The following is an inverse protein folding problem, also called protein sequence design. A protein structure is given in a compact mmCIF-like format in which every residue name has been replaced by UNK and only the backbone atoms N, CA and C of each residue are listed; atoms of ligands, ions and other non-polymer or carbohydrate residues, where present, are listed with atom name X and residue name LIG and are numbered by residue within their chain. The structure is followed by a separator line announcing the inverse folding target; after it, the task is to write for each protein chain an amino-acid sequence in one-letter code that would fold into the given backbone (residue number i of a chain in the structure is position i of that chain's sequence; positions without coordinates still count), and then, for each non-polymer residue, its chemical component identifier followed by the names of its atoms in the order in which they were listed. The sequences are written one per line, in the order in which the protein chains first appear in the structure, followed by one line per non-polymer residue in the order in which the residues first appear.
data_IF_758039392175
#
_entry.id   IF_758039392175
#
_cell.length_a   1.000
_cell.length_b   1.000
_cell.length_c   1.000
_cell.angle_alpha   90.00
_cell.angle_beta   90.00
_cell.angle_gamma   90.00
#
_symmetry.space_group_name_H-M   'P 1'
#
loop_
_entity.id
_entity.type
_entity.pdbx_description
1 polymer ?
#
# COMPACT_ATOMS: atom_id res chain seq x y z
N UNK A 1 -41.37 -17.62 -7.93
CA UNK A 1 -40.30 -18.34 -8.68
C UNK A 1 -39.55 -17.28 -9.64
N UNK A 2 -39.92 -16.27 -9.83
CA UNK A 2 -39.07 -15.37 -10.57
C UNK A 2 -38.73 -14.46 -9.65
N UNK A 3 -39.15 -14.17 -8.56
CA UNK A 3 -38.10 -12.66 -7.43
C UNK A 3 -37.25 -13.87 -6.99
N UNK A 4 -37.34 -14.89 -6.74
CA UNK A 4 -36.45 -15.42 -5.70
C UNK A 4 -35.42 -15.59 -6.61
N UNK A 5 -34.91 -16.28 -7.74
CA UNK A 5 -33.86 -16.37 -8.87
C UNK A 5 -33.41 -15.10 -9.14
N UNK A 6 -34.10 -13.63 -9.22
CA UNK A 6 -33.05 -12.60 -9.00
C UNK A 6 -32.91 -12.14 -7.96
N UNK A 7 -33.35 -12.39 -6.89
CA UNK A 7 -32.19 -11.73 -5.27
C UNK A 7 -30.90 -13.07 -5.46
N UNK A 8 -31.41 -14.29 -5.83
CA UNK A 8 -30.05 -15.47 -5.74
C UNK A 8 -29.16 -15.03 -6.52
N UNK A 9 -29.43 -14.77 -7.72
CA UNK A 9 -28.40 -14.10 -8.63
C UNK A 9 -27.26 -12.88 -8.03
N UNK A 10 -28.19 -12.01 -7.57
CA UNK A 10 -27.80 -10.83 -7.26
C UNK A 10 -26.62 -10.99 -6.00
N UNK A 11 -27.27 -12.40 -4.90
CA UNK A 11 -25.94 -12.53 -4.15
C UNK A 11 -24.97 -13.18 -4.21
N UNK A 12 -24.93 -13.94 -5.02
CA UNK A 12 -23.73 -15.07 -5.66
C UNK A 12 -22.73 -14.58 -6.48
N UNK A 13 -22.89 -13.16 -6.95
CA UNK A 13 -21.33 -12.76 -7.12
C UNK A 13 -20.61 -12.36 -6.06
N UNK A 14 -20.32 -13.58 -4.88
CA UNK A 14 -18.70 -13.46 -4.59
C UNK A 14 -17.87 -13.95 -5.67
N UNK A 15 -17.46 -12.54 -5.48
CA UNK A 15 -16.38 -12.53 -6.60
C UNK A 15 -15.47 -13.08 -6.35
N UNK A 16 -14.27 -13.87 -6.72
CA UNK A 16 -13.26 -14.36 -6.52
C UNK A 16 -12.39 -14.02 -6.46
N UNK A 17 -11.07 -13.70 -5.86
CA UNK A 17 -9.69 -13.49 -5.88
C UNK A 17 -9.13 -12.87 -7.03
N UNK A 18 -9.56 -14.12 -8.08
CA UNK A 18 -8.85 -13.93 -9.17
C UNK A 18 -9.41 -12.48 -9.73
N UNK A 19 -11.22 -11.86 -9.18
CA UNK A 19 -11.65 -10.54 -10.21
C UNK A 19 -10.78 -9.31 -9.44
N UNK A 20 -9.71 -9.50 -8.25
CA UNK A 20 -9.26 -8.22 -7.76
C UNK A 20 -8.27 -7.82 -8.73
N UNK A 21 -7.46 -9.06 -9.01
CA UNK A 21 -6.28 -8.70 -9.71
C UNK A 21 -7.19 -8.52 -11.24
N UNK A 22 -7.83 -8.90 -11.67
CA UNK A 22 -8.99 -7.99 -12.94
C UNK A 22 -8.74 -6.67 -12.98
N UNK A 23 -9.60 -6.00 -11.52
CA UNK A 23 -9.89 -4.91 -11.45
C UNK A 23 -8.43 -3.59 -11.11
N UNK A 24 -7.60 -4.46 -10.48
CA UNK A 24 -5.53 -4.18 -10.50
C UNK A 24 -5.46 -4.15 -12.07
N UNK A 25 -5.51 -4.86 -12.60
CA UNK A 25 -4.98 -5.04 -13.81
C UNK A 25 -5.44 -3.71 -14.69
N UNK A 26 -7.17 -3.44 -14.49
CA UNK A 26 -7.48 -2.79 -15.51
C UNK A 26 -7.29 -1.12 -15.54
N UNK A 27 -7.01 -1.54 -14.09
CA UNK A 27 -6.59 0.54 -13.33
C UNK A 27 -4.91 0.53 -13.87
N UNK A 28 -3.95 -0.57 -14.07
CA UNK A 28 -2.90 -0.19 -14.40
C UNK A 28 -2.59 -0.46 -15.63
N UNK A 29 -3.42 -1.13 -17.02
CA UNK A 29 -3.64 -0.43 -17.77
C UNK A 29 -3.58 0.94 -18.73
N UNK A 30 -4.37 1.34 -17.46
CA UNK A 30 -4.51 2.84 -17.47
C UNK A 30 -3.45 4.02 -16.63
N UNK A 31 -2.25 3.26 -16.63
CA UNK A 31 -1.24 4.26 -15.82
C UNK A 31 -0.43 3.71 -16.71
N UNK A 32 0.99 5.11 -16.68
CA UNK A 32 1.96 4.72 -17.15
C UNK A 32 3.46 4.90 -16.24
N UNK A 33 2.91 5.20 -15.10
CA UNK A 33 3.88 5.03 -13.94
C UNK A 33 3.91 4.54 -12.69
N UNK A 34 4.07 3.63 -12.10
CA UNK A 34 3.88 2.72 -10.54
C UNK A 34 5.15 3.30 -9.49
N UNK A 35 4.40 3.40 -8.60
CA UNK A 35 4.96 3.42 -7.63
C UNK A 35 4.86 2.71 -6.25
N UNK A 36 5.54 2.12 -5.69
CA UNK A 36 5.30 1.26 -4.80
C UNK A 36 5.83 1.49 -3.78
N UNK A 37 5.20 1.71 -2.47
CA UNK A 37 5.88 2.53 -1.28
C UNK A 37 5.71 1.23 -0.22
N UNK A 38 6.75 1.02 0.07
CA UNK A 38 6.64 -0.43 1.13
C UNK A 38 7.21 -1.74 0.27
N UNK A 39 8.27 -1.32 -0.89
CA UNK A 39 8.08 -2.27 -1.44
C UNK A 39 8.38 -3.89 -1.06
N UNK A 40 9.41 -3.61 0.50
CA UNK A 40 10.09 -4.82 0.56
C UNK A 40 10.74 -5.67 -0.01
N UNK A 41 10.69 -7.09 -0.56
CA UNK A 41 11.23 -8.11 -1.02
C UNK A 41 10.61 -7.93 -2.84
N UNK A 42 9.73 -6.94 -3.42
CA UNK A 42 9.43 -6.56 -4.57
C UNK A 42 8.30 -7.45 -4.76
N UNK A 43 7.24 -8.20 -3.67
CA UNK A 43 6.34 -9.22 -4.11
C UNK A 43 5.27 -8.47 -4.83
N UNK A 44 4.98 -7.60 -4.34
CA UNK A 44 3.43 -6.93 -4.98
C UNK A 44 4.01 -6.48 -6.63
N UNK A 45 5.02 -6.10 -7.10
CA UNK A 45 5.75 -5.70 -8.49
C UNK A 45 5.45 -6.56 -8.92
N UNK A 46 6.05 -7.95 -8.20
CA UNK A 46 6.36 -9.29 -9.34
C UNK A 46 4.88 -9.65 -9.70
N UNK A 47 3.80 -9.36 -8.96
CA UNK A 47 2.37 -9.99 -9.13
C UNK A 47 1.99 -8.47 -10.01
N UNK A 48 2.30 -7.63 -9.99
CA UNK A 48 2.17 -6.59 -10.95
C UNK A 48 2.69 -6.98 -12.37
N UNK A 49 3.93 -7.38 -12.25
CA UNK A 49 4.40 -7.64 -13.72
C UNK A 49 3.68 -9.30 -14.27
N UNK A 50 4.06 -9.99 -13.86
CA UNK A 50 2.98 -10.88 -13.99
C UNK A 50 1.63 -10.64 -14.40
N UNK A 51 0.96 -9.85 -13.94
CA UNK A 51 -0.15 -9.42 -14.32
C UNK A 51 -0.31 -8.55 -16.36
N UNK A 52 0.96 -8.75 -16.26
CA UNK A 52 1.68 -7.92 -18.09
C UNK A 52 1.66 -6.38 -17.65
N UNK A 53 1.40 -5.89 -16.30
CA UNK A 53 2.02 -4.10 -16.56
C UNK A 53 3.46 -4.15 -16.69
N UNK A 54 3.98 -4.13 -18.12
CA UNK A 54 5.33 -3.10 -18.48
C UNK A 54 6.11 -1.85 -18.85
N UNK A 55 4.87 -0.83 -18.10
CA UNK A 55 5.27 0.46 -17.60
C UNK A 55 6.58 0.79 -16.75
N UNK A 56 6.53 1.65 -17.01
CA UNK A 56 8.20 2.55 -15.59
C UNK A 56 7.45 2.51 -14.46
N UNK A 57 8.42 1.75 -13.42
CA UNK A 57 8.27 1.63 -11.91
C UNK A 57 9.29 2.58 -11.24
N UNK A 58 8.67 2.68 -9.84
CA UNK A 58 9.67 2.87 -8.95
C UNK A 58 9.14 1.94 -7.53
N UNK A 59 10.12 1.10 -6.93
CA UNK A 59 10.07 0.04 -5.73
C UNK A 59 10.83 1.15 -4.71
N UNK A 60 10.38 1.35 -3.66
CA UNK A 60 10.92 1.95 -2.91
C UNK A 60 10.90 1.46 -1.28
N UNK A 61 11.93 0.79 -0.23
CA UNK A 61 12.20 0.15 0.55
C UNK A 61 13.24 0.74 1.61
N UNK A 62 12.47 1.02 2.80
CA UNK A 62 13.90 2.06 3.95
C UNK A 62 14.89 1.39 4.52
N UNK A 63 14.29 -0.59 4.63
CA UNK A 63 15.68 -1.33 5.40
C UNK A 63 16.46 -2.06 4.63
N UNK A 64 17.87 -1.59 4.66
CA UNK A 64 18.47 -1.60 4.14
C UNK A 64 18.73 -3.72 3.52
N UNK A 65 18.66 -4.48 4.54
CA UNK A 65 18.76 -5.98 4.19
C UNK A 65 17.41 -5.72 3.12
N UNK A 66 16.04 -5.41 2.99
CA UNK A 66 14.98 -6.06 2.02
C UNK A 66 15.37 -4.68 1.07
N UNK A 67 16.14 -3.86 1.22
CA UNK A 67 16.68 -3.45 -0.09
C UNK A 67 17.50 -3.81 -1.24
N UNK A 68 18.22 -4.45 -0.99
CA UNK A 68 19.35 -5.61 -1.42
C UNK A 68 18.59 -6.72 -2.46
N UNK A 69 17.72 -7.09 -1.61
CA UNK A 69 17.27 -8.47 -2.23
C UNK A 69 16.24 -7.79 -3.37
N UNK A 70 15.47 -6.79 -2.91
CA UNK A 70 14.65 -5.70 -3.85
C UNK A 70 15.42 -5.62 -5.01
N UNK A 71 16.27 -5.16 -4.92
CA UNK A 71 17.34 -4.44 -6.12
C UNK A 71 18.13 -5.70 -6.43
N UNK A 72 18.42 -6.75 -6.08
CA UNK A 72 18.83 -7.88 -6.67
C UNK A 72 17.55 -8.73 -7.91
N UNK A 73 16.50 -8.26 -7.84
CA UNK A 73 15.15 -9.33 -8.72
C UNK A 73 15.46 -8.33 -9.96
N UNK A 74 15.80 -7.21 -10.28
CA UNK A 74 16.00 -6.46 -11.20
C UNK A 74 14.69 -6.60 -12.22
N UNK A 75 13.72 -6.22 -12.18
CA UNK A 75 12.58 -5.77 -12.52
C UNK A 75 12.67 -5.00 -13.61
N UNK A 76 12.16 -5.81 -14.97
CA UNK A 76 12.37 -4.64 -16.04
C UNK A 76 11.66 -3.09 -15.53
N UNK A 77 12.13 -2.07 -16.51
CA UNK A 77 11.73 -0.97 -16.57
C UNK A 77 11.56 -0.06 -15.42
N UNK A 78 12.11 -0.63 -14.04
CA UNK A 78 11.81 -0.25 -12.75
C UNK A 78 12.95 0.14 -11.89
N UNK A 79 13.29 1.51 -11.46
CA UNK A 79 14.16 1.53 -10.60
C UNK A 79 13.90 1.52 -9.02
N UNK A 80 14.59 1.49 -8.19
CA UNK A 80 14.87 0.99 -6.58
C UNK A 80 15.49 2.23 -6.02
N UNK A 81 14.88 2.62 -4.95
CA UNK A 81 15.12 3.50 -3.82
C UNK A 81 14.80 3.27 -2.58
N UNK A 82 16.31 3.36 -1.87
CA UNK A 82 16.58 3.24 -0.32
C UNK A 82 16.13 4.33 0.49
N UNK A 83 14.82 4.18 0.87
CA UNK A 83 14.34 5.39 1.56
C UNK A 83 12.82 4.80 2.52
N UNK A 84 12.79 5.56 3.32
CA UNK A 84 11.30 5.73 3.84
C UNK A 84 10.16 6.77 2.98
N UNK A 85 9.26 6.88 2.85
CA UNK A 85 8.18 7.77 2.42
C UNK A 85 7.14 8.48 3.33
N UNK A 86 7.16 9.49 3.47
CA UNK A 86 6.16 10.22 4.78
C UNK A 86 6.10 11.91 4.60
N UNK A 87 5.99 12.53 5.74
CA UNK A 87 5.49 13.87 5.53
C UNK A 87 6.82 14.85 6.02
N UNK A 88 8.21 14.31 5.93
CA UNK A 88 9.23 14.98 5.78
C UNK A 88 10.31 14.44 4.91
N UNK A 89 11.39 15.05 5.28
CA UNK A 89 12.98 15.34 4.67
C UNK A 89 13.73 14.68 5.82
N UNK A 90 14.90 13.97 5.40
CA UNK A 90 15.75 13.61 6.79
C UNK A 90 15.87 12.34 6.93
N UNK A 91 16.43 11.87 8.37
CA UNK A 91 16.69 11.06 8.98
C UNK A 91 15.28 10.53 9.87
N UNK A 92 14.94 9.41 10.16
CA UNK A 92 13.62 8.67 11.14
C UNK A 92 14.90 7.28 11.60
N UNK A 93 14.16 7.09 12.86
CA UNK A 93 14.32 5.59 13.13
C UNK A 93 13.12 4.75 12.81
N UNK A 94 13.35 3.78 12.22
CA UNK A 94 12.26 2.57 11.83
C UNK A 94 13.12 0.77 12.89
N UNK A 95 11.66 0.84 13.48
CA UNK A 95 11.61 -0.58 13.79
C UNK A 95 11.36 -1.50 12.78
N UNK A 96 12.33 -2.34 13.31
CA UNK A 96 12.69 -3.56 12.72
C UNK A 96 12.01 -4.83 12.87
N UNK A 97 11.11 -5.29 12.37
CA UNK A 97 9.93 -6.26 13.21
C UNK A 97 11.30 -7.62 12.26
N UNK A 98 10.96 -8.94 13.19
CA UNK A 98 11.31 -10.20 12.83
C UNK A 98 10.74 -10.71 11.74
N UNK A 99 11.23 -12.15 11.64
CA UNK A 99 10.38 -12.97 10.08
C UNK A 99 10.20 -11.88 8.86
N UNK A 100 11.77 -11.35 8.09
CA UNK A 100 11.62 -10.55 7.00
C UNK A 100 11.64 -9.50 7.11
N UNK A 101 10.77 -8.74 8.26
CA UNK A 101 10.83 -7.04 8.63
C UNK A 101 9.09 -6.94 7.75
N UNK A 102 8.39 -7.60 7.45
CA UNK A 102 7.45 -7.31 7.01
C UNK A 102 6.34 -6.11 7.58
N UNK A 103 6.64 -6.31 8.93
CA UNK A 103 5.61 -5.29 9.96
C UNK A 103 6.71 -4.68 10.65
N UNK A 104 7.71 -3.88 9.81
CA UNK A 104 8.91 -2.74 10.38
C UNK A 104 7.91 -1.67 9.78
N UNK A 105 8.03 -0.85 10.59
CA UNK A 105 7.21 0.22 11.10
C UNK A 105 8.08 1.67 11.24
N UNK A 106 7.68 3.17 11.06
CA UNK A 106 8.60 4.08 12.09
C UNK A 106 7.31 4.16 13.40
N UNK A 107 6.30 3.66 13.21
CA UNK A 107 5.32 3.69 14.35
C UNK A 107 5.78 1.98 15.36
N UNK A 108 5.27 2.53 16.74
CA UNK A 108 5.41 0.92 17.71
C UNK A 108 4.05 0.48 17.21
N UNK A 109 4.24 -0.76 17.41
CA UNK A 109 2.96 -2.35 17.21
C UNK A 109 2.16 -1.85 18.30
N UNK A 110 0.45 -1.95 17.88
CA UNK A 110 -0.58 -1.69 18.79
C UNK A 110 -1.00 -3.26 19.19
N UNK A 111 -1.80 -3.07 20.76
CA UNK A 111 -2.45 -4.67 20.99
C UNK A 111 -3.06 -5.49 20.14
N UNK A 112 -3.90 -4.83 18.98
CA UNK A 112 -4.26 -5.40 18.17
C UNK A 112 -3.60 -6.40 17.31
N UNK A 113 -2.21 -5.66 17.13
CA UNK A 113 -0.95 -6.25 15.84
C UNK A 113 -0.46 -7.67 16.88
N UNK A 114 -0.27 -7.18 18.09
CA UNK A 114 0.61 -8.30 19.29
C UNK A 114 -0.71 -9.25 19.43
N UNK A 115 -1.72 -8.96 19.53
CA UNK A 115 -2.85 -10.40 19.49
C UNK A 115 -2.96 -11.09 17.70
N UNK A 116 -3.09 -10.32 16.80
CA UNK A 116 -3.16 -11.19 15.35
C UNK A 116 -2.24 -11.56 14.81
N UNK A 117 -0.45 -11.51 15.39
CA UNK A 117 0.29 -11.56 15.19
C UNK A 117 1.51 -11.80 16.03
N UNK A 118 0.96 -13.10 17.49
CA UNK A 118 1.86 -12.66 18.45
C UNK A 118 3.58 -13.44 18.50
N UNK A 119 3.89 -13.78 17.33
CA UNK A 119 5.55 -14.33 17.00
C UNK A 119 5.84 -13.21 16.35
N UNK A 120 5.25 -11.93 15.87
CA UNK A 120 6.56 -10.95 15.55
C UNK A 120 6.74 -9.77 16.35
N UNK A 121 8.12 -9.38 16.78
CA UNK A 121 8.24 -8.54 17.77
C UNK A 121 9.47 -7.89 16.79
N UNK A 122 9.57 -6.44 17.19
CA UNK A 122 10.84 -5.47 17.36
C UNK A 122 12.15 -6.04 17.36
N UNK A 123 13.33 -5.93 16.63
CA UNK A 123 14.62 -6.81 17.19
C UNK A 123 15.41 -5.85 17.32
N UNK A 124 14.96 -4.70 16.86
CA UNK A 124 15.86 -3.56 16.90
C UNK A 124 15.46 -2.27 16.23
N UNK A 125 16.29 -1.16 15.92
CA UNK A 125 15.84 0.00 15.34
C UNK A 125 16.79 0.42 14.22
N UNK A 126 17.24 0.92 12.89
CA UNK A 126 17.68 0.85 11.68
C UNK A 126 17.06 2.56 11.26
N UNK A 127 18.11 3.12 11.47
CA UNK A 127 18.07 4.99 11.04
C UNK A 127 18.06 5.08 8.98
N UNK A 128 17.14 5.24 8.69
CA UNK A 128 16.77 5.29 7.49
C UNK A 128 16.50 6.80 6.78
N UNK A 129 16.65 6.99 5.88
CA UNK A 129 16.49 8.29 4.70
C UNK A 129 15.29 8.28 4.99
N UNK A 130 14.35 9.43 5.55
CA UNK A 130 12.88 9.59 4.97
C UNK A 130 12.39 10.79 3.55
N UNK A 131 12.39 11.06 2.70
CA UNK A 131 11.76 11.79 1.94
C UNK A 131 9.77 11.76 1.72
N UNK A 132 9.43 13.05 1.39
CA UNK A 132 8.09 13.70 0.69
C UNK A 132 7.91 12.65 -0.48
N UNK A 133 6.91 12.18 -0.56
CA UNK A 133 6.46 11.78 -2.02
C UNK A 133 6.27 12.96 -3.31
N UNK A 134 6.14 13.78 -3.23
CA UNK A 134 6.27 15.18 -3.76
C UNK A 134 7.84 15.52 -4.43
N UNK A 135 8.61 15.62 -3.54
CA UNK A 135 10.15 15.09 -3.73
C UNK A 135 10.50 14.14 -4.61
N UNK A 136 10.28 12.73 -4.56
CA UNK A 136 10.53 11.90 -5.07
C UNK A 136 9.62 12.03 -6.64
N UNK A 137 8.57 12.76 -6.95
CA UNK A 137 7.94 12.42 -7.92
C UNK A 137 8.00 14.01 -8.65
N UNK A 138 8.85 14.98 -7.88
CA UNK A 138 9.27 16.30 -8.45
C UNK A 138 9.59 16.36 -10.25
N UNK A 139 10.86 15.51 -10.28
CA UNK A 139 11.23 15.30 -11.79
C UNK A 139 10.24 14.61 -12.66
N UNK A 140 9.11 13.65 -12.21
CA UNK A 140 8.34 12.90 -12.64
C UNK A 140 7.27 14.07 -13.57
N UNK A 141 7.71 12.88 -14.82
CA UNK A 141 6.57 13.79 -16.28
C UNK A 141 5.24 12.91 -16.65
N UNK A 142 4.99 11.84 -15.77
CA UNK A 142 4.07 10.87 -15.97
C UNK A 142 3.30 11.76 -15.17
N UNK A 143 1.60 11.28 -16.33
CA UNK A 143 0.39 11.95 -15.47
C UNK A 143 -0.59 11.03 -15.45
N UNK A 144 -0.57 9.46 -15.63
CA UNK A 144 -1.48 8.26 -14.79
C UNK A 144 -0.83 7.73 -13.74
N UNK A 145 -0.23 8.13 -12.64
CA UNK A 145 0.44 7.29 -11.57
C UNK A 145 -0.63 6.80 -11.04
N UNK A 146 -0.02 5.11 -11.06
CA UNK A 146 -0.21 4.57 -9.76
C UNK A 146 0.28 4.53 -8.58
N UNK A 147 -0.44 4.66 -7.12
CA UNK A 147 0.94 4.54 -5.99
C UNK A 147 0.31 3.63 -5.23
N UNK A 148 1.28 2.41 -4.95
CA UNK A 148 0.97 1.36 -3.99
C UNK A 148 1.21 1.94 -2.46
N UNK A 149 0.63 2.18 -1.47
CA UNK A 149 1.37 2.42 -0.28
C UNK A 149 0.97 1.52 1.04
N UNK A 150 1.92 0.74 1.47
CA UNK A 150 2.03 -0.43 2.68
C UNK A 150 3.34 0.16 3.55
N UNK A 151 2.75 1.05 4.72
CA UNK A 151 4.07 1.34 5.11
C UNK A 151 3.73 1.41 6.51
N UNK A 152 2.49 0.31 6.72
CA UNK A 152 2.75 -0.52 8.39
C UNK A 152 2.11 0.36 9.45
N UNK A 153 0.87 0.96 8.64
CA UNK A 153 0.35 2.20 9.74
C UNK A 153 1.38 3.72 9.55
N UNK A 154 1.82 4.16 8.58
CA UNK A 154 2.77 5.32 8.27
C UNK A 154 1.93 5.83 6.98
N UNK A 155 0.42 5.16 6.10
CA UNK A 155 0.21 5.89 5.07
C UNK A 155 0.00 7.12 5.09
N UNK A 156 -1.05 7.63 6.14
CA UNK A 156 -1.44 8.69 5.82
C UNK A 156 -0.88 10.03 6.16
N UNK A 157 0.98 9.66 6.67
CA UNK A 157 2.24 10.57 6.60
C UNK A 157 2.22 11.05 5.24
N UNK A 158 2.79 9.44 4.62
CA UNK A 158 2.73 9.39 3.12
C UNK A 158 1.43 10.20 2.08
N UNK A 159 0.29 9.75 2.28
CA UNK A 159 -0.40 10.85 1.79
C UNK A 159 -0.36 12.61 1.73
N UNK A 160 -0.22 12.92 2.88
CA UNK A 160 0.36 14.10 3.67
C UNK A 160 1.18 14.79 2.82
N UNK A 161 2.27 14.18 2.35
CA UNK A 161 3.57 14.26 1.77
C UNK A 161 3.16 14.88 0.63
N UNK A 162 2.25 14.38 -0.14
CA UNK A 162 1.64 14.85 -1.28
C UNK A 162 0.88 16.19 -2.10
N UNK A 163 1.71 16.97 -2.65
CA UNK A 163 1.35 18.22 -2.83
C UNK A 163 -0.12 18.33 -4.15
N UNK A 164 -0.29 19.30 -4.12
CA UNK A 164 -1.61 19.64 -5.04
C UNK A 164 -1.45 19.83 -6.22
N UNK A 165 -0.40 19.67 -7.48
CA UNK A 165 -0.23 19.13 -8.44
C UNK A 165 0.35 17.76 -8.57
N UNK A 166 0.75 17.03 -7.57
CA UNK A 166 1.04 15.72 -7.79
C UNK A 166 -0.01 14.58 -7.46
N UNK A 167 -1.35 14.97 -7.12
CA UNK A 167 -2.35 15.16 -7.25
C UNK A 167 -3.16 14.83 -7.95
N UNK A 168 -3.07 15.91 -8.96
CA UNK A 168 -3.24 16.02 -10.35
C UNK A 168 -2.87 14.85 -11.36
N UNK A 169 -1.48 14.39 -10.95
CA UNK A 169 -1.39 13.61 -11.78
C UNK A 169 -1.25 11.96 -11.20
N UNK A 170 -1.65 11.75 -10.30
CA UNK A 170 -2.12 10.15 -9.64
C UNK A 170 -3.56 9.61 -10.16
N UNK A 171 -3.40 8.65 -10.79
CA UNK A 171 -4.77 8.07 -11.32
C UNK A 171 -5.50 7.32 -10.31
N UNK A 172 -4.50 6.37 -9.45
CA UNK A 172 -5.26 5.58 -8.22
C UNK A 172 -4.00 5.63 -7.28
N UNK A 173 -4.81 5.22 -6.13
CA UNK A 173 -3.70 4.23 -5.29
C UNK A 173 -4.56 3.13 -5.08
N UNK A 174 -3.05 2.12 -4.32
CA UNK A 174 -4.02 1.29 -3.34
C UNK A 174 -3.07 1.32 -2.10
N UNK A 175 -4.52 0.75 -0.86
CA UNK A 175 -3.37 1.44 0.46
C UNK A 175 -4.13 0.35 1.21
N UNK A 176 -2.71 -0.19 2.60
CA UNK A 176 -3.43 -0.97 3.02
C UNK A 176 -4.14 -0.31 4.27
N UNK A 177 -5.10 -0.20 4.93
CA UNK A 177 -5.86 0.22 5.71
C UNK A 177 -6.22 -0.20 6.74
N UNK A 178 -5.99 0.52 8.14
CA UNK A 178 -6.58 0.26 9.31
C UNK A 178 -7.48 0.23 9.50
N UNK A 179 -9.05 -0.86 10.21
CA UNK A 179 -9.75 -1.07 10.64
C UNK A 179 -10.04 -1.11 11.94
N UNK A 180 -8.76 -0.84 12.86
CA UNK A 180 -8.36 -0.82 14.19
C UNK A 180 -7.00 -0.63 14.25
N UNK A 181 -6.81 0.48 15.09
CA UNK A 181 -4.88 0.49 15.65
C UNK A 181 -4.54 -0.95 15.84
N UNK A 182 -3.69 -0.78 14.46
CA UNK A 182 -2.55 -2.27 14.13
C UNK A 182 -1.23 -1.31 14.67
N UNK A 183 -0.88 0.04 14.91
CA UNK A 183 0.04 0.47 15.01
C UNK A 183 -0.50 1.61 15.68
N UNK A 184 0.48 1.73 17.15
CA UNK A 184 0.40 3.10 17.68
C UNK A 184 0.38 4.37 16.91
N UNK A 185 -1.04 5.28 17.17
CA UNK A 185 -1.32 6.44 15.91
C UNK A 185 -1.61 6.28 15.14
N UNK A 186 -1.98 5.03 14.04
CA UNK A 186 -2.02 4.76 13.21
C UNK A 186 -3.66 5.50 12.67
N UNK A 187 -3.73 5.87 11.42
CA UNK A 187 -5.08 6.37 11.25
C UNK A 187 -5.91 5.25 10.54
N UNK A 188 -7.33 5.22 11.25
CA UNK A 188 -8.28 4.33 10.76
C UNK A 188 -8.63 5.09 9.24
N UNK A 189 -9.26 3.47 8.80
CA UNK A 189 -9.94 3.73 7.59
C UNK A 189 -10.81 4.67 7.26
N UNK A 190 -11.97 5.48 8.11
CA UNK A 190 -12.35 6.34 7.92
C UNK A 190 -12.07 7.37 7.55
N UNK A 191 -11.05 8.03 8.29
CA UNK A 191 -10.29 9.05 7.97
C UNK A 191 -9.76 9.40 6.69
N UNK A 192 -8.78 8.22 6.54
CA UNK A 192 -8.18 7.67 5.45
C UNK A 192 -9.39 8.11 3.61
N UNK A 193 -10.60 7.27 3.89
CA UNK A 193 -11.59 7.36 2.91
C UNK A 193 -12.54 8.92 2.93
N UNK A 194 -12.25 9.73 3.95
CA UNK A 194 -12.91 11.03 3.91
C UNK A 194 -11.69 11.86 3.50
N UNK A 195 -10.36 11.32 3.97
CA UNK A 195 -9.61 12.24 2.96
C UNK A 195 -8.88 12.19 1.94
N UNK A 196 -9.29 11.27 1.26
CA UNK A 196 -9.19 10.80 -0.49
C UNK A 196 -10.30 11.65 -0.94
N UNK A 197 -11.46 11.03 -0.12
CA UNK A 197 -12.84 11.31 -0.84
C UNK A 197 -12.62 13.27 -1.46
N UNK A 198 -11.98 14.07 -0.33
CA UNK A 198 -11.81 15.39 -0.32
C UNK A 198 -10.89 16.05 -1.54
N UNK A 199 -10.05 14.43 -2.09
CA UNK A 199 -8.73 15.01 -3.30
C UNK A 199 -9.24 14.73 -3.78
N UNK A 200 -10.87 13.62 -4.61
CA UNK A 200 -11.25 13.66 -5.95
C UNK A 200 -11.52 12.26 -6.18
N UNK A 201 -10.89 11.05 -5.04
CA UNK A 201 -10.91 9.57 -5.39
C UNK A 201 -12.04 8.69 -4.71
N UNK A 202 -12.68 7.38 -4.77
CA UNK A 202 -13.20 6.91 -4.68
C UNK A 202 -12.97 5.66 -4.50
N UNK A 203 -13.42 4.78 -3.51
CA UNK A 203 -12.99 3.30 -3.38
C UNK A 203 -13.64 2.77 -4.21
N UNK A 204 -12.67 1.96 -5.35
CA UNK A 204 -13.31 1.02 -6.10
C UNK A 204 -13.32 -0.06 -5.77
N UNK A 205 -12.55 -0.53 -4.99
CA UNK A 205 -12.54 -2.49 -4.13
C UNK A 205 -12.02 -2.28 -3.13
N UNK A 206 -12.44 -2.64 -2.17
CA UNK A 206 -11.92 -3.28 -1.03
C UNK A 206 -11.75 -4.89 -0.69
N UNK A 207 -10.32 -4.99 -0.47
CA UNK A 207 -9.80 -6.45 0.21
C UNK A 207 -9.33 -7.42 1.36
N UNK A 208 -10.08 -8.27 1.76
CA UNK A 208 -9.06 -8.73 2.86
C UNK A 208 -7.89 -8.42 3.20
N UNK A 209 -6.89 -7.70 3.86
CA UNK A 209 -5.60 -7.39 4.36
C UNK A 209 -5.52 -8.65 6.12
N UNK A 210 -4.70 -8.00 6.63
CA UNK A 210 -3.94 -8.72 7.99
C UNK A 210 -5.63 -9.08 8.83
N UNK A 211 -5.66 -9.72 9.53
CA UNK A 211 -6.41 -10.45 10.53
C UNK A 211 -6.09 -11.24 11.44
N UNK A 212 -7.25 -11.56 12.79
CA UNK A 212 -7.20 -12.18 13.34
C UNK A 212 -7.12 -13.65 13.03
N UNK A 213 -6.75 -14.60 12.87
CA UNK A 213 -6.66 -16.04 12.81
C UNK A 213 -7.85 -16.58 13.38
N UNK A 214 -7.90 -16.48 14.57
CA UNK A 214 -8.75 -17.41 15.74
C UNK A 214 -10.17 -16.69 15.60
N UNK A 215 -10.62 -15.41 15.40
CA UNK A 215 -11.59 -14.66 15.74
C UNK A 215 -12.27 -14.44 13.90
N UNK A 216 -11.77 -14.73 13.34
CA UNK A 216 -12.20 -14.16 11.90
C UNK A 216 -12.03 -12.86 11.82
N UNK A 217 -11.67 -11.89 12.60
CA UNK A 217 -11.71 -10.78 12.98
C UNK A 217 -10.86 -9.61 11.59
N UNK A 218 -11.25 -9.36 10.88
CA UNK A 218 -9.93 -8.17 10.05
C UNK A 218 -9.99 -7.20 10.90
N UNK A 219 -8.12 -7.33 10.71
CA UNK A 219 -7.70 -5.71 11.49
C UNK A 219 -7.21 -4.69 10.85
N UNK A 220 -6.79 -5.36 9.03
CA UNK A 220 -6.13 -4.16 8.13
C UNK A 220 -7.15 -4.98 6.62
N UNK A 221 -7.42 -3.93 5.56
CA UNK A 221 -8.04 -4.18 4.81
C UNK A 221 -7.04 -3.32 3.34
N UNK A 222 -7.04 -3.90 1.69
CA UNK A 222 -6.52 -3.00 1.02
C UNK A 222 -7.51 -2.11 0.26
N UNK A 223 -7.32 -0.83 -0.17
CA UNK A 223 -8.40 -0.80 -1.13
C UNK A 223 -7.59 -0.17 -2.15
N UNK A 224 -8.21 -0.19 -3.19
CA UNK A 224 -8.03 0.38 -4.41
C UNK A 224 -8.92 1.37 -4.40
N UNK A 225 -7.90 2.85 -4.57
CA UNK A 225 -8.83 4.20 -4.98
C UNK A 225 -8.72 4.58 -6.32
N UNK A 226 -9.97 5.24 -7.03
CA UNK A 226 -9.87 5.85 -8.59
C UNK A 226 -9.64 7.60 -8.55
N UNK A 227 -9.62 7.84 -9.42
CA UNK A 227 -9.91 9.37 -9.29
C UNK A 227 -11.25 9.54 -9.92
N UNK A 228 -11.93 10.15 -9.52
CA UNK A 228 -13.60 10.67 -10.02
C UNK A 228 -13.20 11.08 -11.85
#
# INVERSE_FOLDING_TARGET
MRILNFILTRTVNVIPHEKLAAARKLVLQNCDFVVDIGANNGQWMSTVRNHGYNGKAICIEPLEKNYVKLKSVKFHNTVTMNCAVGNKNGYVYMNRASKDGESSSILELDDYHNIGAPDIKYIGKEKVRISKLSKILETNKHKKIFVKIDTQGYEFEVLKSINKSNFNDIYAFEIEANLVSTYKNSTLIEDLIKYLRGKGYQPLRIENGFGMPNFGQQLQVDILFVKK
#
